data_IF_048736456162
#
_entry.id   IF_048736456162
#
_cell.length_a   1.000
_cell.length_b   1.000
_cell.length_c   1.000
_cell.angle_alpha   90.00
_cell.angle_beta   90.00
_cell.angle_gamma   90.00
#
_symmetry.space_group_name_H-M   'P 1'
#
loop_
_entity.id
_entity.type
_entity.pdbx_description
1 polymer ?
#
# COMPACT_ATOMS: atom_id res chain seq x y z
N UNK A 1 16.95 -13.78 13.03
CA UNK A 1 15.41 -13.90 13.44
C UNK A 1 14.65 -13.36 12.15
N UNK A 2 14.10 -13.90 11.36
CA UNK A 2 13.24 -13.52 10.13
C UNK A 2 11.93 -13.77 10.60
N UNK A 3 11.82 -12.43 10.65
CA UNK A 3 10.51 -11.70 11.15
C UNK A 3 9.37 -11.18 10.05
N UNK A 4 8.16 -11.68 9.88
CA UNK A 4 7.30 -11.70 8.62
C UNK A 4 6.70 -10.39 9.19
N UNK A 5 6.77 -9.41 8.11
CA UNK A 5 6.61 -8.08 7.91
C UNK A 5 5.09 -8.04 7.69
N UNK A 6 4.15 -7.30 8.70
CA UNK A 6 2.70 -7.25 7.84
C UNK A 6 2.89 -6.99 6.37
N UNK A 7 1.39 -7.56 6.35
CA UNK A 7 0.78 -7.32 4.96
C UNK A 7 0.35 -6.38 4.33
N UNK A 8 0.64 -5.84 2.97
CA UNK A 8 0.01 -4.59 2.32
C UNK A 8 -1.03 -4.84 1.45
N UNK A 9 -2.26 -4.71 1.85
CA UNK A 9 -3.31 -4.74 0.77
C UNK A 9 -3.90 -3.52 0.19
N UNK A 10 -4.08 -3.53 -1.10
CA UNK A 10 -4.87 -2.33 -2.08
C UNK A 10 -5.89 -2.81 -2.24
N UNK A 11 -6.91 -2.17 -2.04
CA UNK A 11 -8.39 -2.22 -2.17
C UNK A 11 -8.73 -0.61 -3.09
N UNK A 12 -9.81 -1.17 -4.28
CA UNK A 12 -10.23 -0.13 -4.57
C UNK A 12 -11.13 0.37 -4.27
N UNK A 13 -11.43 2.30 -3.69
CA UNK A 13 -12.03 2.33 -3.07
C UNK A 13 -13.49 2.79 -3.79
N UNK A 14 -13.18 2.92 -5.14
CA UNK A 14 -14.86 2.78 -5.31
C UNK A 14 -16.15 1.73 -5.69
N UNK A 15 -15.41 0.72 -5.85
CA UNK A 15 -16.01 -0.71 -5.95
C UNK A 15 -15.73 -1.18 -4.97
N UNK A 16 -15.36 -0.85 -3.55
CA UNK A 16 -15.65 -1.27 -2.28
C UNK A 16 -16.67 -0.34 -1.86
N UNK A 17 -17.29 0.58 -2.64
CA UNK A 17 -18.13 1.59 -2.29
C UNK A 17 -19.75 1.28 -3.00
N UNK A 18 -19.22 0.27 -4.10
CA UNK A 18 -19.76 -0.19 -4.56
C UNK A 18 -20.89 -1.46 -4.11
N UNK A 19 -20.92 -1.71 -2.72
CA UNK A 19 -21.08 -3.13 -2.28
C UNK A 19 -20.70 -4.20 -2.79
N UNK A 20 -19.93 -4.16 -3.56
CA UNK A 20 -19.54 -5.45 -3.94
C UNK A 20 -18.61 -6.59 -3.37
N UNK A 21 -19.19 -7.35 -2.55
CA UNK A 21 -18.60 -8.16 -1.61
C UNK A 21 -17.12 -8.65 -1.61
N UNK A 22 -16.03 -8.53 -0.78
CA UNK A 22 -14.48 -9.03 -1.39
C UNK A 22 -14.36 -10.59 -1.70
N UNK A 23 -14.06 -10.97 -2.55
CA UNK A 23 -13.48 -12.80 -2.76
C UNK A 23 -13.33 -12.80 -1.23
N UNK A 24 -13.36 -14.17 -1.05
CA UNK A 24 -13.00 -15.05 0.57
C UNK A 24 -11.78 -14.75 0.59
N UNK A 25 -10.77 -15.25 -0.51
CA UNK A 25 -9.21 -15.41 -0.38
C UNK A 25 -9.18 -13.44 0.08
N UNK A 26 -9.44 -12.86 -0.75
CA UNK A 26 -9.53 -11.04 0.01
C UNK A 26 -9.65 -10.52 1.22
N UNK A 27 -10.59 -11.29 1.50
CA UNK A 27 -11.15 -11.39 3.30
C UNK A 27 -9.89 -11.90 3.96
N UNK A 28 -9.84 -13.42 3.45
CA UNK A 28 -8.52 -13.89 4.79
C UNK A 28 -7.20 -12.67 4.63
N UNK A 29 -6.60 -12.31 3.22
CA UNK A 29 -5.89 -11.68 3.12
C UNK A 29 -5.87 -10.21 3.91
N UNK A 30 -6.82 -9.38 4.05
CA UNK A 30 -7.00 -8.46 4.87
C UNK A 30 -7.47 -8.44 6.53
N UNK A 31 -7.65 -9.64 6.53
CA UNK A 31 -7.32 -10.19 8.01
C UNK A 31 -6.12 -10.17 8.84
N UNK A 32 -5.35 -10.51 7.72
CA UNK A 32 -3.63 -10.70 7.57
C UNK A 32 -2.72 -9.00 7.83
N UNK A 33 -3.93 -7.88 6.52
CA UNK A 33 -3.11 -7.17 6.53
C UNK A 33 -3.08 -6.05 7.64
N UNK A 34 -2.03 -5.41 7.80
CA UNK A 34 -1.24 -4.33 8.58
C UNK A 34 -1.79 -3.06 8.18
N UNK A 35 -1.73 -2.88 6.24
CA UNK A 35 -2.09 -1.35 6.65
C UNK A 35 -2.84 -2.42 5.09
N UNK A 36 -3.84 -1.02 5.06
CA UNK A 36 -4.99 -1.50 3.81
C UNK A 36 -5.30 0.06 2.88
N UNK A 37 -4.42 0.12 1.52
CA UNK A 37 -4.46 1.28 0.65
C UNK A 37 -5.92 1.57 0.05
N UNK A 38 -6.50 2.62 0.09
CA UNK A 38 -7.61 2.88 -0.59
C UNK A 38 -7.33 3.60 -1.88
N UNK A 39 -7.10 2.79 -2.70
CA UNK A 39 -6.99 3.20 -4.56
C UNK A 39 -8.05 3.73 -4.79
N UNK A 40 -8.30 4.93 -5.83
CA UNK A 40 -9.06 5.75 -6.39
C UNK A 40 -10.07 5.95 -5.84
N UNK A 41 -9.92 6.80 -4.61
CA UNK A 41 -10.73 7.56 -3.07
C UNK A 41 -11.16 8.78 -4.30
N UNK A 42 -10.91 9.22 -5.03
CA UNK A 42 -10.74 10.60 -5.93
C UNK A 42 -12.42 11.16 -6.33
N UNK A 43 -13.23 9.41 -6.18
CA UNK A 43 -14.40 9.26 -6.51
C UNK A 43 -15.54 9.20 -5.60
N UNK A 44 -15.37 9.07 -4.08
CA UNK A 44 -15.64 9.03 -3.41
C UNK A 44 -15.98 10.03 -2.68
N UNK A 45 -17.57 9.89 -1.76
CA UNK A 45 -17.95 10.79 -1.08
C UNK A 45 -18.09 10.80 0.14
N UNK A 46 -17.83 11.56 1.14
CA UNK A 46 -17.44 11.83 2.19
C UNK A 46 -18.30 10.82 3.10
N UNK A 47 -19.35 10.53 3.45
CA UNK A 47 -20.35 9.74 4.05
C UNK A 47 -19.90 7.96 3.73
N UNK A 48 -19.27 7.99 2.07
CA UNK A 48 -18.68 6.22 1.69
C UNK A 48 -17.59 6.08 2.21
N UNK A 49 -16.26 7.05 2.51
CA UNK A 49 -15.36 7.00 2.94
C UNK A 49 -15.23 6.73 4.35
N UNK A 50 -16.69 7.46 5.19
CA UNK A 50 -16.57 7.18 6.71
C UNK A 50 -17.19 5.50 6.93
N UNK A 51 -17.81 5.30 5.80
CA UNK A 51 -18.61 3.81 5.98
C UNK A 51 -17.60 3.03 5.54
N UNK A 52 -16.85 3.32 4.61
CA UNK A 52 -15.34 1.91 4.77
C UNK A 52 -14.92 2.35 5.73
N UNK A 53 -13.98 3.56 6.37
CA UNK A 53 -13.51 3.65 7.63
C UNK A 53 -13.59 2.93 8.94
N UNK A 54 -15.34 3.07 9.17
CA UNK A 54 -15.78 2.02 9.90
C UNK A 54 -15.54 0.62 9.24
N UNK A 55 -15.63 -0.09 7.96
CA UNK A 55 -15.25 -1.56 8.09
C UNK A 55 -14.39 -2.15 7.95
N UNK A 56 -13.23 -1.54 8.06
CA UNK A 56 -11.56 -1.66 7.96
C UNK A 56 -11.32 -1.28 9.45
N UNK A 57 -11.54 -0.81 10.24
CA UNK A 57 -11.37 -1.21 11.73
C UNK A 57 -10.76 -2.51 12.21
N UNK A 58 -9.81 -2.79 12.50
CA UNK A 58 -8.12 -2.15 12.92
C UNK A 58 -7.34 -2.24 12.58
N UNK A 59 -7.91 -2.49 11.03
CA UNK A 59 -6.13 -1.94 10.15
C UNK A 59 -6.02 -0.69 9.44
N UNK A 60 -5.22 -0.13 10.02
CA UNK A 60 -4.34 1.26 9.53
C UNK A 60 -4.94 1.48 7.99
N UNK A 61 -5.35 2.59 7.95
CA UNK A 61 -6.71 2.95 5.91
C UNK A 61 -5.44 3.97 6.16
N UNK A 62 -5.46 3.87 4.22
CA UNK A 62 -4.26 4.63 3.29
C UNK A 62 -4.77 5.23 2.47
N UNK A 63 -5.36 6.46 2.47
CA UNK A 63 -6.44 7.00 1.12
C UNK A 63 -5.37 7.23 -0.15
N UNK A 64 -5.06 6.78 -0.95
CA UNK A 64 -4.41 7.51 -2.40
C UNK A 64 -5.56 8.07 -3.28
N UNK A 65 -4.96 8.96 -4.27
CA UNK A 65 -5.08 9.64 -5.44
C UNK A 65 -4.47 9.30 -6.33
N UNK A 66 -4.86 8.81 -7.53
CA UNK A 66 -3.87 8.48 -8.81
C UNK A 66 -2.85 7.60 -8.32
N UNK A 67 -3.17 6.50 -7.55
CA UNK A 67 -1.76 5.39 -7.14
C UNK A 67 -0.90 6.05 -6.18
N UNK A 68 -0.49 7.70 -5.61
CA UNK A 68 0.25 8.80 -5.16
C UNK A 68 -0.03 7.72 -3.99
N UNK A 69 1.17 6.37 -4.15
CA UNK A 69 1.48 5.64 -2.29
C UNK A 69 3.13 6.04 -2.13
N UNK A 70 2.89 7.28 -1.03
CA UNK A 70 4.31 7.29 -0.72
C UNK A 70 5.17 6.34 -0.14
N UNK A 71 6.51 5.62 -0.13
CA UNK A 71 6.96 4.42 0.64
C UNK A 71 7.19 4.52 1.68
N UNK A 72 6.99 6.21 2.25
CA UNK A 72 7.15 6.32 3.66
C UNK A 72 6.20 5.92 4.71
N UNK A 73 5.09 5.62 3.80
CA UNK A 73 3.63 5.07 4.84
C UNK A 73 3.54 3.17 4.67
N UNK A 74 4.45 2.90 4.09
CA UNK A 74 4.56 1.69 3.86
C UNK A 74 5.26 0.63 4.83
N UNK A 75 4.56 -0.04 5.90
CA UNK A 75 5.18 -0.92 6.69
C UNK A 75 6.21 -1.93 5.93
N UNK A 76 7.49 -2.44 6.30
CA UNK A 76 7.88 -1.81 7.74
C UNK A 76 8.69 -0.52 7.50
N UNK A 77 8.05 0.61 7.35
CA UNK A 77 8.80 2.16 7.53
C UNK A 77 9.65 2.32 8.65
N UNK A 78 10.67 1.76 8.74
CA UNK A 78 11.53 2.35 9.61
C UNK A 78 12.15 4.25 8.73
N UNK A 79 12.17 4.85 9.33
CA UNK A 79 12.69 6.05 8.74
C UNK A 79 14.07 5.66 8.86
N UNK A 80 15.14 5.22 7.96
CA UNK A 80 16.37 5.06 8.04
C UNK A 80 16.99 6.97 8.71
N UNK A 81 17.95 6.63 9.34
CA UNK A 81 18.70 7.29 9.84
C UNK A 81 19.84 7.36 8.57
N UNK A 82 19.99 8.72 7.95
CA UNK A 82 20.39 8.91 7.07
C UNK A 82 21.62 7.61 6.48
N UNK A 83 20.54 7.18 5.29
CA UNK A 83 21.83 6.32 4.33
C UNK A 83 22.92 6.61 3.98
N UNK A 84 24.08 6.72 4.09
CA UNK A 84 25.61 7.44 3.85
C UNK A 84 25.57 6.71 2.37
N UNK A 85 25.08 7.84 1.42
CA UNK A 85 24.61 7.32 0.10
C UNK A 85 26.54 7.30 -0.66
N UNK A 86 27.24 6.14 0.12
CA UNK A 86 28.45 6.60 -0.66
C UNK A 86 28.57 5.22 -1.76
N UNK A 87 28.46 6.14 -2.73
CA UNK A 87 28.64 5.29 -3.93
C UNK A 87 28.60 4.06 -4.22
N UNK A 88 27.79 3.96 -5.15
CA UNK A 88 27.12 2.36 -6.27
C UNK A 88 27.67 2.96 -7.93
N UNK A 89 28.57 3.08 -7.89
CA UNK A 89 29.33 2.88 -9.12
C UNK A 89 28.74 1.78 -9.63
N UNK A 90 27.33 2.03 -10.55
CA UNK A 90 27.06 0.97 -12.11
C UNK A 90 27.18 1.95 -13.12
N UNK A 91 28.37 2.16 -13.72
CA UNK A 91 28.95 2.51 -14.84
C UNK A 91 30.08 1.19 -15.25
N UNK A 92 29.49 0.01 -15.63
CA UNK A 92 29.97 -1.00 -16.25
C UNK A 92 28.95 -1.28 -17.46
N UNK A 93 28.93 -0.57 -18.53
CA UNK A 93 27.76 -0.73 -19.70
C UNK A 93 29.17 -1.50 -20.53
N UNK A 94 29.81 -2.90 -20.44
CA UNK A 94 29.85 -3.41 -21.85
C UNK A 94 29.30 -3.34 -22.69
N UNK A 95 29.46 -1.98 -23.47
CA UNK A 95 29.31 -1.99 -24.91
C UNK A 95 30.31 -3.28 -25.57
N UNK A 96 29.95 -4.13 -25.96
CA UNK A 96 30.21 -5.15 -27.04
C UNK A 96 29.13 -4.49 -28.34
N UNK A 97 30.04 -3.41 -29.14
CA UNK A 97 29.67 -3.89 -30.93
C UNK A 97 30.21 -2.95 -31.40
N UNK A 98 31.71 -2.67 -32.43
CA UNK A 98 32.15 -2.90 -33.33
C UNK A 98 33.45 -3.19 -33.68
#
# INVERSE_FOLDING_TARGET
MLTVQPGVMVLDAAAMASIQPLPATQQEALAEAGLVVMNKSEQLDEAARQALAEQMKPCALLWTRHADLPLNRLPPFVEGTAVDKQVVDNLTLSLIHI
#
